data_IF_961976523528
#
_entry.id   IF_961976523528
#
_cell.length_a   1.000
_cell.length_b   1.000
_cell.length_c   1.000
_cell.angle_alpha   90.00
_cell.angle_beta   90.00
_cell.angle_gamma   90.00
#
_symmetry.space_group_name_H-M   'P 1'
#
loop_
_entity.id
_entity.type
_entity.pdbx_description
1 polymer ?
#
# COMPACT_ATOMS: atom_id res chain seq x y z
N UNK A 1 -43.96 38.44 39.44
CA UNK A 1 -44.35 39.80 38.42
C UNK A 1 -43.85 41.16 38.93
N UNK A 2 -43.51 42.36 38.29
CA UNK A 2 -43.33 41.61 36.59
C UNK A 2 -42.90 43.50 35.98
N UNK A 3 -42.26 44.07 35.45
CA UNK A 3 -42.21 45.54 34.53
C UNK A 3 -41.40 46.45 36.16
N UNK A 4 -40.54 47.74 35.23
CA UNK A 4 -40.32 47.89 34.02
C UNK A 4 -39.87 49.36 33.43
N UNK A 5 -38.66 49.65 33.16
CA UNK A 5 -37.98 50.47 32.85
C UNK A 5 -37.03 50.79 31.21
N UNK A 6 -36.92 51.95 30.57
CA UNK A 6 -36.32 52.36 30.01
C UNK A 6 -35.17 53.54 29.72
N UNK A 7 -34.96 53.90 29.05
CA UNK A 7 -33.80 53.45 27.71
C UNK A 7 -31.94 53.95 27.59
N UNK A 8 -31.75 55.12 27.26
CA UNK A 8 -30.64 55.05 26.39
C UNK A 8 -29.89 56.35 26.49
N UNK A 9 -28.83 56.71 25.89
CA UNK A 9 -28.10 56.24 24.96
C UNK A 9 -26.42 56.34 24.79
N UNK A 10 -25.89 55.95 23.90
CA UNK A 10 -24.32 56.71 23.22
C UNK A 10 -23.25 57.36 23.76
N UNK A 11 -22.19 57.10 23.56
CA UNK A 11 -20.29 57.87 23.81
C UNK A 11 -19.25 57.34 23.77
N UNK A 12 -18.80 56.38 21.88
CA UNK A 12 -17.31 56.48 22.00
C UNK A 12 -16.21 55.67 22.98
N UNK A 13 -15.34 55.28 21.91
CA UNK A 13 -14.04 54.66 22.71
C UNK A 13 -13.39 55.44 22.68
N UNK A 14 -11.97 55.04 23.52
CA UNK A 14 -11.16 53.78 23.10
C UNK A 14 -10.27 52.88 23.66
N UNK A 15 -9.33 51.90 23.50
CA UNK A 15 -7.86 51.76 23.77
C UNK A 15 -7.44 50.50 25.36
N UNK A 16 -6.65 49.26 24.61
CA UNK A 16 -6.13 48.90 25.53
C UNK A 16 -6.59 48.12 26.70
N UNK A 17 -6.53 46.88 27.11
CA UNK A 17 -5.93 46.16 28.42
C UNK A 17 -5.21 45.07 27.47
N UNK A 18 -3.76 44.94 27.97
CA UNK A 18 -3.59 43.62 27.64
C UNK A 18 -3.64 43.02 28.86
N UNK A 19 -3.52 41.34 28.60
CA UNK A 19 -4.27 40.88 29.71
C UNK A 19 -4.49 38.79 29.63
N UNK A 20 -3.62 38.31 28.87
CA UNK A 20 -4.27 36.71 29.00
C UNK A 20 -4.91 36.29 28.81
N UNK A 21 -4.76 35.40 27.25
CA UNK A 21 -5.75 34.24 27.15
C UNK A 21 -4.95 33.25 26.51
N UNK A 22 -4.92 32.05 26.93
CA UNK A 22 -4.54 31.07 26.51
C UNK A 22 -4.40 30.84 24.54
N UNK A 23 -3.49 30.00 24.59
CA UNK A 23 -3.87 29.64 22.90
C UNK A 23 -4.71 28.47 22.69
N UNK A 24 -5.76 28.25 22.62
CA UNK A 24 -6.53 27.54 22.22
C UNK A 24 -5.40 25.97 20.97
N UNK A 25 -5.74 24.84 21.29
CA UNK A 25 -4.99 24.06 20.81
C UNK A 25 -5.20 23.80 18.80
N UNK A 26 -4.95 24.90 18.82
CA UNK A 26 -5.58 24.74 17.08
C UNK A 26 -5.12 23.64 15.84
N UNK A 27 -6.29 22.55 15.98
CA UNK A 27 -5.74 21.07 14.85
C UNK A 27 -5.28 22.00 13.97
N UNK A 28 -3.31 21.42 13.43
CA UNK A 28 -2.57 21.92 12.56
C UNK A 28 -3.12 21.33 11.23
N UNK A 29 -3.21 22.90 10.45
CA UNK A 29 -3.16 22.81 9.03
C UNK A 29 -2.22 21.97 8.40
N UNK A 30 -3.01 20.36 8.10
CA UNK A 30 -2.19 19.49 7.75
C UNK A 30 -1.42 20.05 5.91
N UNK A 31 -0.31 20.20 5.88
CA UNK A 31 0.38 20.53 4.78
C UNK A 31 0.16 19.77 3.52
N UNK A 32 -0.29 20.78 2.82
CA UNK A 32 -0.90 20.65 1.03
C UNK A 32 0.16 20.08 0.67
N UNK A 33 -0.08 18.30 0.44
CA UNK A 33 0.75 17.76 -0.76
C UNK A 33 -0.39 17.00 -1.78
N UNK A 34 -0.51 17.36 -2.63
CA UNK A 34 -1.45 17.31 -3.56
C UNK A 34 -1.40 15.77 -4.15
N UNK A 35 -1.92 14.65 -3.00
CA UNK A 35 -2.25 12.98 -3.06
C UNK A 35 -3.36 12.86 -4.47
N UNK A 36 -3.00 13.60 -5.66
CA UNK A 36 -4.20 13.11 -6.71
C UNK A 36 -3.67 11.88 -7.65
N UNK A 37 -3.61 10.50 -7.42
CA UNK A 37 -3.53 9.37 -8.40
C UNK A 37 -3.93 8.02 -7.47
N UNK A 38 -4.78 7.53 -8.28
CA UNK A 38 -5.62 5.94 -7.75
C UNK A 38 -4.70 5.00 -7.25
N UNK A 39 -3.79 4.90 -7.87
CA UNK A 39 -2.46 4.30 -8.01
C UNK A 39 -1.34 4.05 -7.04
N UNK A 40 -1.22 3.45 -5.96
CA UNK A 40 0.23 3.86 -4.52
C UNK A 40 1.27 3.91 -5.29
N UNK A 41 1.87 3.34 -6.25
CA UNK A 41 2.71 3.80 -7.10
C UNK A 41 3.20 5.31 -7.88
N UNK A 42 4.85 5.29 -7.35
CA UNK A 42 4.80 6.70 -7.88
C UNK A 42 6.37 6.96 -7.86
N UNK A 43 7.21 7.81 -8.54
CA UNK A 43 8.42 8.09 -9.01
C UNK A 43 9.14 8.73 -7.80
N UNK A 44 9.35 8.93 -7.07
CA UNK A 44 10.38 9.91 -6.45
C UNK A 44 11.02 10.96 -6.97
N UNK A 45 11.11 12.71 -7.46
CA UNK A 45 11.87 13.42 -7.83
C UNK A 45 11.08 13.59 -9.19
N UNK A 46 11.49 14.48 -9.35
CA UNK A 46 11.35 15.24 -11.07
C UNK A 46 11.49 13.90 -12.24
N UNK A 47 10.21 14.09 -12.63
CA UNK A 47 9.78 12.78 -13.55
C UNK A 47 11.39 12.92 -14.42
N UNK A 48 11.73 11.79 -14.97
CA UNK A 48 13.00 11.40 -16.02
C UNK A 48 12.71 11.82 -17.41
N UNK A 49 12.84 12.97 -18.55
CA UNK A 49 12.80 13.69 -19.34
C UNK A 49 11.85 11.74 -20.42
N UNK A 50 11.42 12.02 -21.11
CA UNK A 50 10.09 11.24 -22.07
C UNK A 50 11.09 10.36 -22.72
N UNK A 51 11.72 9.51 -21.92
CA UNK A 51 12.07 8.06 -22.90
C UNK A 51 10.36 7.32 -23.35
N UNK A 52 10.36 6.99 -24.41
CA UNK A 52 9.35 6.17 -24.94
C UNK A 52 8.89 4.98 -24.01
N UNK A 53 7.37 5.78 -23.09
CA UNK A 53 7.07 4.37 -22.23
C UNK A 53 7.02 2.93 -23.70
N UNK A 54 7.01 1.91 -23.28
CA UNK A 54 7.43 0.66 -24.00
C UNK A 54 5.74 0.36 -23.61
N UNK A 55 5.28 0.04 -25.18
CA UNK A 55 4.19 0.05 -25.84
C UNK A 55 3.39 -1.24 -24.72
N UNK A 56 2.41 -0.97 -24.38
CA UNK A 56 1.70 -1.78 -23.14
C UNK A 56 1.71 -3.57 -24.33
N UNK A 57 1.84 -4.38 -23.64
CA UNK A 57 1.27 -5.84 -24.11
C UNK A 57 -0.51 -5.75 -24.53
N UNK A 58 -0.60 -5.84 -26.04
CA UNK A 58 -1.93 -6.44 -26.40
C UNK A 58 -2.48 -7.58 -25.96
N UNK A 59 -3.52 -7.64 -25.12
CA UNK A 59 -3.77 -8.87 -25.18
C UNK A 59 -5.20 -9.36 -25.86
N UNK A 60 -5.14 -10.47 -26.34
CA UNK A 60 -6.39 -10.57 -27.73
C UNK A 60 -7.51 -11.33 -26.54
N UNK A 61 -8.77 -10.16 -25.90
CA UNK A 61 -9.84 -10.42 -25.52
C UNK A 61 -10.33 -12.22 -25.64
N UNK A 62 -10.69 -11.95 -26.81
CA UNK A 62 -11.48 -13.11 -27.59
C UNK A 62 -10.63 -15.09 -26.53
N UNK A 63 -9.19 -14.58 -26.32
CA UNK A 63 -8.83 -15.84 -25.63
C UNK A 63 -9.15 -15.67 -24.18
N UNK A 64 -10.21 -15.19 -23.44
CA UNK A 64 -10.36 -15.06 -22.09
C UNK A 64 -11.84 -15.43 -21.48
N UNK A 65 -12.00 -17.01 -21.26
CA UNK A 65 -12.93 -17.28 -20.61
C UNK A 65 -13.25 -16.77 -19.34
N UNK A 66 -14.35 -16.47 -18.69
CA UNK A 66 -14.51 -16.08 -17.33
C UNK A 66 -14.77 -17.47 -16.89
N UNK A 67 -14.51 -17.05 -15.34
CA UNK A 67 -14.45 -18.61 -14.36
C UNK A 67 -15.43 -17.63 -13.23
N UNK A 68 -14.56 -17.03 -12.71
CA UNK A 68 -15.61 -15.98 -11.39
C UNK A 68 -15.55 -15.04 -11.18
N UNK A 69 -15.90 -14.16 -10.57
CA UNK A 69 -15.62 -12.68 -10.03
C UNK A 69 -15.18 -12.70 -8.66
N UNK A 70 -13.48 -12.52 -8.89
CA UNK A 70 -12.65 -12.24 -7.77
C UNK A 70 -13.23 -11.31 -6.51
N UNK A 71 -13.20 -10.01 -6.78
CA UNK A 71 -14.06 -9.07 -5.61
C UNK A 71 -14.30 -7.55 -7.07
N UNK A 72 -14.52 -6.67 -6.28
CA UNK A 72 -14.21 -5.41 -6.62
C UNK A 72 -13.29 -4.24 -6.16
N UNK A 73 -12.72 -3.44 -6.72
CA UNK A 73 -12.08 -2.59 -6.50
C UNK A 73 -12.36 -0.99 -7.38
N UNK A 74 -11.34 -0.12 -7.15
CA UNK A 74 -11.40 1.14 -7.44
C UNK A 74 -12.32 1.77 -8.80
N UNK A 75 -11.96 1.03 -9.60
CA UNK A 75 -12.55 1.39 -11.19
C UNK A 75 -13.59 0.19 -11.44
N UNK A 76 -13.83 -0.81 -10.95
CA UNK A 76 -14.55 -1.69 -11.25
C UNK A 76 -14.49 -2.81 -10.37
N UNK A 77 -14.40 -4.09 -11.87
CA UNK A 77 -14.49 -5.63 -11.13
C UNK A 77 -12.87 -6.02 -11.44
N UNK A 78 -12.53 -7.33 -10.70
CA UNK A 78 -11.91 -8.27 -10.95
C UNK A 78 -12.29 -9.41 -11.27
N UNK A 79 -12.16 -10.40 -12.57
CA UNK A 79 -12.62 -11.47 -12.88
C UNK A 79 -11.23 -12.44 -12.72
N UNK A 80 -11.69 -13.60 -12.54
CA UNK A 80 -10.76 -14.90 -12.96
C UNK A 80 -11.18 -15.39 -14.06
N UNK A 81 -10.21 -15.16 -15.23
CA UNK A 81 -10.02 -15.81 -16.44
C UNK A 81 -9.16 -17.12 -16.72
N UNK A 82 -10.04 -18.10 -17.46
CA UNK A 82 -8.52 -19.09 -18.40
C UNK A 82 -8.80 -18.37 -19.66
N UNK A 83 -7.04 -18.25 -19.92
CA UNK A 83 -6.76 -18.46 -21.20
C UNK A 83 -6.91 -19.58 -21.90
N UNK A 84 -6.99 -19.25 -23.29
CA UNK A 84 -7.62 -20.38 -24.76
C UNK A 84 -6.31 -20.20 -25.29
N UNK A 85 -5.91 -21.49 -25.15
CA UNK A 85 -4.09 -21.89 -25.84
C UNK A 85 -3.40 -20.78 -25.74
N UNK A 86 -2.95 -21.03 -24.86
CA UNK A 86 -1.60 -20.03 -24.33
C UNK A 86 0.03 -19.43 -25.10
N UNK A 87 0.02 -21.14 -25.57
CA UNK A 87 0.84 -21.12 -27.22
C UNK A 87 0.96 -20.10 -27.81
N UNK A 88 0.03 -19.55 -28.44
CA UNK A 88 -0.47 -18.41 -29.11
C UNK A 88 -0.56 -17.20 -28.88
N UNK A 89 -0.40 -17.07 -27.24
CA UNK A 89 0.01 -15.54 -26.70
C UNK A 89 1.02 -14.85 -27.34
N UNK A 90 0.96 -13.35 -27.61
CA UNK A 90 2.06 -12.98 -28.13
C UNK A 90 3.37 -13.05 -26.96
N UNK A 91 4.75 -12.80 -27.16
CA UNK A 91 5.78 -13.39 -26.90
C UNK A 91 5.61 -12.13 -24.96
N UNK A 92 5.61 -11.14 -25.23
CA UNK A 92 5.67 -10.36 -24.22
C UNK A 92 4.22 -10.55 -23.07
N UNK A 93 2.93 -11.27 -23.49
CA UNK A 93 2.09 -11.46 -22.59
C UNK A 93 1.79 -13.10 -22.65
N UNK A 94 3.04 -13.81 -22.64
CA UNK A 94 2.92 -15.26 -22.35
C UNK A 94 3.64 -15.06 -20.90
N UNK A 95 3.16 -15.68 -19.63
CA UNK A 95 4.55 -15.86 -18.54
C UNK A 95 5.54 -17.18 -19.20
N UNK A 96 6.72 -16.76 -18.52
CA UNK A 96 7.55 -17.24 -18.39
C UNK A 96 7.94 -19.12 -18.74
N UNK A 97 7.20 -19.25 -17.41
CA UNK A 97 7.10 -20.55 -16.85
C UNK A 97 5.11 -21.00 -17.55
N UNK A 98 4.87 -21.40 -18.40
CA UNK A 98 2.92 -21.83 -19.14
C UNK A 98 3.56 -23.42 -18.43
N UNK A 99 2.23 -23.05 -17.53
CA UNK A 99 1.54 -24.43 -16.70
C UNK A 99 1.80 -25.48 -17.48
N UNK A 100 2.41 -27.01 -17.49
CA UNK A 100 2.34 -27.93 -18.21
C UNK A 100 0.86 -28.95 -17.78
N UNK A 101 0.09 -29.58 -18.08
CA UNK A 101 -1.07 -30.04 -17.94
C UNK A 101 -2.18 -29.32 -17.19
N UNK A 102 -2.27 -28.18 -17.22
CA UNK A 102 -3.08 -27.63 -16.20
C UNK A 102 -3.51 -26.37 -17.11
N UNK A 103 -4.89 -25.26 -17.19
CA UNK A 103 -5.17 -24.33 -17.66
C UNK A 103 -3.88 -23.11 -17.44
N UNK A 104 -4.36 -22.25 -18.04
CA UNK A 104 -3.33 -21.19 -17.99
C UNK A 104 -4.75 -19.73 -16.93
N UNK A 105 -4.84 -19.75 -15.65
CA UNK A 105 -5.60 -18.82 -14.96
C UNK A 105 -4.39 -17.39 -15.09
N UNK A 106 -5.74 -16.50 -15.17
CA UNK A 106 -4.76 -14.97 -15.49
C UNK A 106 -5.82 -13.91 -14.30
N UNK A 107 -6.09 -12.84 -13.45
CA UNK A 107 -6.54 -11.93 -12.83
C UNK A 107 -6.56 -10.89 -13.70
N UNK A 108 -8.24 -10.52 -14.12
CA UNK A 108 -8.45 -9.35 -15.11
C UNK A 108 -9.41 -8.47 -14.45
N UNK A 109 -8.40 -7.16 -14.62
CA UNK A 109 -9.41 -5.99 -14.09
C UNK A 109 -9.51 -5.57 -14.67
N UNK A 110 -11.23 -5.35 -14.77
CA UNK A 110 -12.22 -4.42 -15.33
C UNK A 110 -12.70 -2.99 -15.70
N UNK A 111 -12.42 -2.19 -15.90
CA UNK A 111 -12.64 -0.61 -16.05
C UNK A 111 -14.27 -0.78 -16.39
N UNK A 112 -15.38 -0.28 -15.34
CA UNK A 112 -16.84 0.28 -15.97
C UNK A 112 -16.62 0.68 -17.10
N UNK A 113 -18.01 0.84 -17.29
CA UNK A 113 -18.82 1.33 -18.70
C UNK A 113 -18.84 2.91 -18.60
N UNK A 114 -19.21 3.39 -17.09
CA UNK A 114 -19.59 4.65 -16.39
C UNK A 114 -18.34 5.57 -16.01
N UNK A 115 -17.15 4.96 -16.25
CA UNK A 115 -16.07 5.00 -15.30
C UNK A 115 -15.71 6.78 -15.75
N UNK A 116 -15.45 7.80 -15.15
CA UNK A 116 -15.27 8.83 -15.15
C UNK A 116 -13.67 9.03 -15.94
N UNK A 117 -13.22 10.18 -16.78
CA UNK A 117 -12.55 10.66 -17.53
C UNK A 117 -11.11 10.63 -16.60
N UNK A 118 -11.00 10.75 -15.38
CA UNK A 118 -10.23 10.32 -14.46
C UNK A 118 -9.88 8.93 -14.37
N UNK A 119 -11.00 8.12 -13.51
CA UNK A 119 -10.85 6.90 -13.76
C UNK A 119 -10.48 6.40 -14.46
N UNK A 120 -10.88 6.11 -15.92
CA UNK A 120 -10.29 6.08 -17.02
C UNK A 120 -8.43 6.29 -17.03
N UNK A 121 -7.55 7.74 -16.98
CA UNK A 121 -6.39 8.03 -16.81
C UNK A 121 -5.86 7.37 -15.80
N UNK A 122 -6.40 6.88 -15.08
CA UNK A 122 -5.71 6.45 -13.87
C UNK A 122 -5.57 5.15 -13.94
N UNK A 123 -6.55 4.48 -14.02
CA UNK A 123 -6.48 2.76 -14.72
C UNK A 123 -5.52 2.65 -15.75
N UNK A 124 -5.36 3.53 -16.81
CA UNK A 124 -4.38 3.62 -18.04
C UNK A 124 -2.89 3.85 -17.58
N UNK A 125 -2.33 4.65 -16.55
CA UNK A 125 -1.20 4.80 -15.75
C UNK A 125 -1.30 3.69 -14.63
N UNK A 126 -2.16 3.14 -14.31
CA UNK A 126 -1.84 1.74 -13.53
C UNK A 126 -1.08 0.74 -14.23
N UNK A 127 -1.40 0.21 -15.53
CA UNK A 127 -1.27 -0.35 -16.55
C UNK A 127 0.07 -0.13 -17.11
N UNK A 128 0.30 1.39 -17.49
CA UNK A 128 1.84 1.38 -17.79
C UNK A 128 3.31 1.80 -16.82
N UNK A 129 2.04 2.02 -15.69
CA UNK A 129 3.47 1.65 -14.46
C UNK A 129 3.73 -0.03 -14.47
N UNK A 130 2.66 -0.90 -14.19
CA UNK A 130 2.91 -2.33 -14.24
C UNK A 130 4.03 -3.14 -15.11
N UNK A 131 3.64 -2.50 -16.39
CA UNK A 131 4.32 -2.91 -17.74
C UNK A 131 5.83 -2.21 -17.60
N UNK A 132 6.25 -1.46 -17.16
CA UNK A 132 7.41 -1.61 -16.30
C UNK A 132 8.08 -2.32 -15.88
N UNK A 133 7.52 -2.80 -14.99
CA UNK A 133 8.11 -3.97 -13.47
C UNK A 133 8.26 -5.51 -14.52
N UNK A 134 9.37 -5.83 -13.61
CA UNK A 134 9.51 -6.93 -13.98
C UNK A 134 10.63 -7.83 -12.78
N UNK A 135 9.91 -8.48 -11.98
CA UNK A 135 10.95 -9.08 -10.59
C UNK A 135 9.69 -10.25 -10.22
N UNK A 136 10.68 -11.26 -10.18
CA UNK A 136 9.75 -12.36 -9.42
C UNK A 136 8.95 -11.95 -8.32
N UNK A 137 8.89 -10.99 -7.50
CA UNK A 137 7.96 -10.53 -6.09
C UNK A 137 7.85 -9.71 -6.31
N UNK A 138 6.83 -8.94 -7.86
CA UNK A 138 6.23 -7.86 -8.04
C UNK A 138 5.23 -8.87 -9.24
N UNK A 139 3.45 -8.17 -8.74
CA UNK A 139 3.09 -8.36 -9.94
C UNK A 139 3.12 -8.46 -11.13
N UNK A 140 2.93 -9.35 -12.12
CA UNK A 140 2.98 -9.31 -13.53
C UNK A 140 1.98 -8.98 -14.44
N UNK A 141 2.47 -7.69 -15.21
CA UNK A 141 1.60 -7.42 -16.04
C UNK A 141 2.01 -8.84 -16.96
N UNK A 142 0.32 -8.96 -17.96
CA UNK A 142 0.45 -10.13 -19.28
C UNK A 142 -0.10 -9.25 -19.86
N UNK A 143 -0.87 -8.33 -19.68
CA UNK A 143 -1.57 -7.69 -21.21
C UNK A 143 -2.39 -6.36 -20.57
N UNK A 144 -3.10 -5.92 -21.75
CA UNK A 144 -4.35 -5.04 -22.12
C UNK A 144 -5.00 -5.18 -22.98
N UNK A 145 -6.40 -5.08 -22.94
CA UNK A 145 -7.61 -4.79 -23.68
C UNK A 145 -7.86 -3.93 -23.89
N UNK A 146 -7.50 -2.77 -25.05
CA UNK A 146 -7.64 -1.54 -25.74
C UNK A 146 -8.36 -1.33 -26.61
N UNK A 147 -9.14 -2.29 -26.93
CA UNK A 147 -10.10 -2.23 -28.15
C UNK A 147 -11.11 -2.24 -28.00
N UNK A 148 -12.45 -2.87 -29.07
CA UNK A 148 -13.54 -2.66 -28.70
C UNK A 148 -13.95 -3.72 -27.18
N UNK A 149 -14.80 -3.07 -26.47
CA UNK A 149 -14.91 -3.39 -25.44
C UNK A 149 -14.68 -3.12 -24.28
N UNK A 150 -14.51 -3.02 -22.63
CA UNK A 150 -14.40 -2.30 -21.37
C UNK A 150 -12.79 -2.93 -21.33
N UNK A 151 -12.41 -1.73 -21.01
CA UNK A 151 -10.95 -1.46 -20.95
C UNK A 151 -10.43 -2.84 -19.81
N UNK A 152 -9.09 -3.18 -20.04
CA UNK A 152 -8.78 -4.80 -19.32
C UNK A 152 -7.47 -4.29 -18.85
N UNK A 153 -6.74 -4.84 -17.57
CA UNK A 153 -5.43 -4.80 -17.25
C UNK A 153 -5.83 -6.27 -16.91
N UNK A 154 -4.68 -7.43 -17.63
CA UNK A 154 -4.51 -9.14 -17.49
C UNK A 154 -3.51 -9.24 -16.62
N UNK A 155 -2.95 -9.62 -15.11
CA UNK A 155 -2.32 -10.15 -14.67
C UNK A 155 -1.78 -11.47 -14.69
N UNK A 156 -0.99 -12.01 -14.06
CA UNK A 156 -1.04 -13.53 -13.30
C UNK A 156 -1.96 -13.39 -12.23
N UNK A 157 -2.61 -15.01 -12.09
CA UNK A 157 -3.10 -15.04 -10.75
C UNK A 157 -2.43 -15.78 -9.63
N UNK A 158 -2.75 -15.47 -8.63
CA UNK A 158 -1.87 -15.95 -7.44
C UNK A 158 -3.42 -16.50 -6.87
N UNK A 159 -3.61 -18.26 -6.99
CA UNK A 159 -4.08 -18.70 -6.29
C UNK A 159 -4.51 -18.73 -5.03
N UNK A 160 -3.67 -18.17 -3.85
CA UNK A 160 -4.08 -18.17 -2.62
C UNK A 160 -4.37 -16.59 -2.35
N UNK A 161 -4.99 -16.17 -3.06
CA UNK A 161 -5.44 -14.47 -2.89
C UNK A 161 -4.52 -13.73 -2.25
N UNK A 162 -4.79 -12.76 -1.47
CA UNK A 162 -4.09 -12.12 -0.94
C UNK A 162 -3.34 -12.15 0.74
N UNK A 163 -1.87 -11.95 0.97
CA UNK A 163 -1.46 -12.35 2.23
C UNK A 163 -1.88 -12.11 3.57
N UNK A 164 -2.66 -11.39 3.62
CA UNK A 164 -3.52 -10.91 5.12
C UNK A 164 -4.79 -12.00 5.16
N UNK A 165 -5.56 -12.40 4.60
CA UNK A 165 -6.65 -13.68 4.25
C UNK A 165 -5.93 -15.08 4.57
N UNK A 166 -4.46 -15.18 3.81
CA UNK A 166 -3.91 -16.44 3.83
C UNK A 166 -3.32 -16.64 5.13
N UNK A 167 -2.87 -15.85 5.75
CA UNK A 167 -1.69 -15.85 6.85
C UNK A 167 -3.00 -15.60 8.24
N UNK A 168 -4.37 -15.12 8.17
CA UNK A 168 -5.49 -15.35 8.99
C UNK A 168 -5.99 -16.50 8.94
N UNK A 169 -5.87 -16.84 7.91
CA UNK A 169 -6.40 -18.28 7.42
C UNK A 169 -5.66 -19.62 8.35
N UNK A 170 -6.55 -20.62 7.96
CA UNK A 170 -6.39 -21.98 8.81
C UNK A 170 -4.19 -22.86 8.20
N UNK A 171 -3.83 -22.55 7.38
CA UNK A 171 -2.89 -22.51 6.62
C UNK A 171 -1.96 -21.84 6.99
N UNK A 172 -2.24 -20.25 7.05
CA UNK A 172 -1.35 -18.96 7.81
C UNK A 172 -0.93 -19.55 9.30
N UNK A 173 -1.82 -19.73 9.43
CA UNK A 173 -1.26 -20.58 10.95
C UNK A 173 -0.68 -21.15 11.22
N UNK A 174 -0.45 -22.25 10.56
CA UNK A 174 -0.02 -23.14 10.68
C UNK A 174 1.37 -23.37 9.98
N UNK A 175 2.03 -22.18 9.74
CA UNK A 175 3.20 -21.81 9.10
C UNK A 175 4.41 -21.56 9.96
N UNK A 176 5.45 -21.98 9.70
CA UNK A 176 6.94 -22.02 11.07
C UNK A 176 7.76 -20.90 10.18
N UNK A 177 8.29 -20.31 11.67
CA UNK A 177 9.13 -19.09 11.38
C UNK A 177 9.99 -18.71 10.51
N UNK A 178 10.08 -19.96 9.63
CA UNK A 178 11.22 -20.18 8.70
C UNK A 178 10.41 -19.03 7.37
N UNK A 179 9.54 -20.09 6.94
CA UNK A 179 8.53 -19.52 6.58
C UNK A 179 7.86 -17.95 6.49
N UNK A 180 7.60 -17.91 7.45
CA UNK A 180 7.03 -16.51 7.64
C UNK A 180 8.79 -15.61 7.30
N UNK A 181 9.80 -15.63 7.60
CA UNK A 181 10.50 -14.97 7.46
C UNK A 181 11.03 -15.06 5.66
N UNK A 182 10.89 -16.93 4.92
CA UNK A 182 10.68 -16.25 3.33
C UNK A 182 9.95 -15.52 2.85
N UNK A 183 8.70 -16.14 3.74
CA UNK A 183 7.55 -14.87 3.25
C UNK A 183 8.17 -12.98 3.07
N UNK A 184 8.54 -13.00 4.07
CA UNK A 184 9.35 -11.24 4.40
C UNK A 184 10.50 -10.73 3.64
N UNK A 185 11.17 -11.93 3.60
CA UNK A 185 12.49 -11.93 2.44
C UNK A 185 11.65 -11.62 1.18
N UNK A 186 10.87 -12.24 0.27
CA UNK A 186 10.10 -12.21 -0.70
C UNK A 186 9.43 -11.26 -1.04
N UNK A 187 9.09 -10.20 -0.21
CA UNK A 187 8.61 -9.01 -0.30
C UNK A 187 9.83 -8.03 0.09
N UNK A 188 10.43 -7.78 0.82
CA UNK A 188 11.41 -7.19 0.81
C UNK A 188 12.63 -7.35 -0.47
N UNK A 189 12.65 -8.61 -1.37
CA UNK A 189 13.02 -8.69 -2.48
C UNK A 189 12.24 -7.94 -3.59
N UNK A 190 11.08 -7.80 -3.76
CA UNK A 190 10.17 -6.92 -4.57
C UNK A 190 10.18 -5.92 -4.72
N UNK A 191 10.53 -5.05 -3.20
CA UNK A 191 10.61 -3.82 -2.48
C UNK A 191 12.69 -3.12 -2.95
N UNK A 192 13.20 -4.04 -2.75
CA UNK A 192 14.32 -3.86 -3.26
C UNK A 192 14.19 -3.74 -4.66
N UNK A 193 13.70 -4.04 -5.90
CA UNK A 193 13.61 -3.36 -7.04
C UNK A 193 12.85 -2.71 -7.23
N UNK A 194 11.79 -2.26 -6.78
CA UNK A 194 11.55 -1.17 -6.30
C UNK A 194 12.05 0.10 -5.84
N UNK A 195 12.69 0.10 -5.03
CA UNK A 195 13.90 0.76 -4.51
C UNK A 195 14.81 1.09 -5.61
N UNK A 196 15.40 -0.08 -6.39
CA UNK A 196 16.54 0.75 -7.60
C UNK A 196 15.63 1.07 -8.15
N UNK A 197 14.35 1.22 -8.89
CA UNK A 197 13.70 2.55 -10.25
C UNK A 197 13.54 3.63 -9.74
N UNK A 198 13.66 3.99 -8.62
CA UNK A 198 13.24 5.39 -7.79
C UNK A 198 11.69 5.29 -7.62
N UNK A 199 11.71 4.51 -6.90
CA UNK A 199 9.85 3.79 -6.69
C UNK A 199 9.29 3.86 -5.91
N UNK A 200 8.36 4.25 -5.25
CA UNK A 200 7.76 4.05 -4.21
C UNK A 200 6.30 3.64 -4.61
N UNK A 201 6.04 2.34 -3.52
CA UNK A 201 5.08 1.81 -3.31
C UNK A 201 3.98 2.84 -2.75
N UNK A 202 4.50 3.41 -1.33
CA UNK A 202 3.07 4.31 -0.52
C UNK A 202 1.94 3.34 0.06
N UNK A 203 1.85 2.06 -0.05
CA UNK A 203 0.70 1.63 0.68
C UNK A 203 0.98 -0.06 0.94
N UNK A 204 2.53 -0.57 1.13
CA UNK A 204 3.02 -1.65 1.20
C UNK A 204 2.45 -1.94 2.27
N UNK A 205 1.25 -3.42 2.39
CA UNK A 205 0.74 -3.79 4.11
C UNK A 205 0.90 -5.07 3.13
N UNK A 206 0.43 -6.33 4.32
CA UNK A 206 -0.55 -8.14 4.09
C UNK A 206 -1.14 -7.80 2.85
N UNK A 207 -2.39 -6.73 2.58
CA UNK A 207 -3.46 -6.47 2.56
C UNK A 207 -2.94 -6.13 0.32
N UNK A 208 -1.84 -6.25 0.21
CA UNK A 208 -1.65 -5.48 -0.68
C UNK A 208 -0.22 -6.51 -1.35
N UNK A 209 -0.20 -7.71 -1.00
CA UNK A 209 0.75 -8.98 -1.30
C UNK A 209 -0.28 -10.27 -1.60
N UNK A 210 -0.08 -10.86 -2.67
CA UNK A 210 -0.25 -11.68 -3.11
C UNK A 210 0.35 -12.55 -2.69
N UNK A 211 -0.07 -14.40 -2.86
CA UNK A 211 -0.30 -15.33 -2.57
C UNK A 211 -0.21 -16.33 -3.93
N UNK A 212 0.77 -17.10 -4.28
CA UNK A 212 0.74 -18.31 -5.09
C UNK A 212 1.36 -19.57 -4.55
N UNK A 213 1.13 -20.87 -5.99
CA UNK A 213 2.07 -21.71 -5.25
C UNK A 213 3.30 -21.96 -4.82
N UNK A 214 3.45 -23.10 -3.98
CA UNK A 214 5.01 -22.75 -3.04
C UNK A 214 5.29 -21.69 -2.31
N UNK A 215 4.11 -20.83 -1.50
CA UNK A 215 4.15 -19.78 -0.85
C UNK A 215 5.22 -19.04 -1.53
N UNK A 216 5.14 -18.66 -2.81
CA UNK A 216 5.50 -17.45 -3.79
C UNK A 216 4.78 -16.38 -3.06
N UNK A 217 5.20 -15.21 -3.04
CA UNK A 217 4.66 -14.01 -2.54
C UNK A 217 4.86 -12.85 -3.47
N UNK A 218 3.98 -12.08 -3.88
CA UNK A 218 4.29 -10.99 -4.99
C UNK A 218 3.64 -9.51 -4.62
N UNK A 219 4.42 -8.59 -4.49
CA UNK A 219 4.10 -7.05 -3.88
C UNK A 219 3.31 -6.67 -5.29
N UNK A 220 1.61 -6.27 -4.57
CA UNK A 220 1.25 -5.67 -5.95
C UNK A 220 0.47 -4.40 -5.26
N UNK A 221 -0.78 -3.70 -5.82
CA UNK A 221 -1.29 -2.55 -5.93
C UNK A 221 -2.54 -3.34 -6.49
N UNK A 222 -3.63 -4.14 -5.20
CA UNK A 222 -4.71 -4.35 -5.55
C UNK A 222 -5.75 -3.66 -5.01
N UNK A 223 -6.17 -2.74 -6.01
CA UNK A 223 -7.13 -1.43 -5.57
C UNK A 223 -8.82 -2.06 -5.64
N UNK A 224 -8.66 -3.74 -5.36
CA UNK A 224 -9.70 -4.24 -3.94
C UNK A 224 -9.42 -4.10 -2.98
N UNK A 225 -8.31 -4.19 -2.06
CA UNK A 225 -7.77 -4.06 -1.26
C UNK A 225 -8.55 -2.57 0.04
N UNK A 226 -8.76 -1.24 -1.17
CA UNK A 226 -9.57 -0.39 -0.12
C UNK A 226 -10.77 -0.39 0.36
N UNK A 227 -11.69 -1.17 -0.94
CA UNK A 227 -12.86 -1.42 -0.26
C UNK A 227 -13.30 -2.84 0.87
N UNK A 228 -12.20 -3.65 0.60
CA UNK A 228 -12.49 -4.91 1.77
C UNK A 228 -11.80 -5.07 3.12
N UNK A 229 -10.90 -3.74 2.77
CA UNK A 229 -9.90 -3.47 4.26
C UNK A 229 -10.52 -1.82 4.38
N UNK A 230 -11.26 -1.43 4.70
CA UNK A 230 -11.91 0.17 4.60
C UNK A 230 -10.99 0.72 6.18
N UNK A 231 -11.03 -0.26 6.70
CA UNK A 231 -10.67 0.71 8.51
C UNK A 231 -9.71 0.35 8.40
N UNK A 232 -8.73 0.16 7.45
CA UNK A 232 -7.46 0.47 7.45
C UNK A 232 -6.89 1.88 6.86
N UNK A 233 -7.71 2.79 6.41
CA UNK A 233 -7.66 4.28 5.67
C UNK A 233 -8.16 5.28 6.78
N UNK A 234 -7.44 5.95 6.72
CA UNK A 234 -7.87 7.35 7.46
C UNK A 234 -8.33 7.70 5.95
N UNK A 235 -9.53 8.96 6.37
CA UNK A 235 -10.19 9.81 5.43
C UNK A 235 -10.21 10.98 5.77
N UNK A 236 -8.90 11.82 5.41
CA UNK A 236 -8.75 13.52 5.75
C UNK A 236 -9.77 14.40 4.65
N UNK A 237 -10.52 14.77 5.52
CA UNK A 237 -11.68 16.07 4.84
C UNK A 237 -10.85 16.68 3.67
N UNK A 238 -11.51 16.50 2.73
CA UNK A 238 -11.46 16.76 1.17
C UNK A 238 -9.91 16.70 0.45
N UNK A 239 -9.50 14.94 1.15
CA UNK A 239 -8.46 14.63 0.42
C UNK A 239 -8.48 13.42 0.28
N UNK A 240 -7.47 12.41 -0.51
CA UNK A 240 -7.33 10.94 -0.65
C UNK A 240 -7.48 10.32 1.35
N UNK A 241 -7.57 9.07 0.97
CA UNK A 241 -7.67 7.79 1.74
C UNK A 241 -6.21 7.45 2.18
N UNK A 242 -5.75 7.15 2.81
CA UNK A 242 -4.74 6.76 3.95
C UNK A 242 -4.02 5.85 4.86
N UNK A 243 -3.14 5.13 4.50
CA UNK A 243 -2.90 3.82 5.09
C UNK A 243 -2.41 4.34 6.68
N UNK A 244 -2.45 5.31 7.38
CA UNK A 244 -1.89 6.17 8.57
C UNK A 244 -1.23 4.91 9.28
N UNK A 245 -1.71 3.96 9.25
CA UNK A 245 -1.33 2.83 10.42
C UNK A 245 0.15 1.98 9.90
N UNK A 246 0.43 1.96 8.09
CA UNK A 246 1.51 2.01 7.88
C UNK A 246 2.69 2.99 7.71
N UNK A 247 2.08 4.34 7.54
CA UNK A 247 2.59 5.48 7.05
C UNK A 247 3.96 5.78 8.19
N UNK A 248 4.96 5.85 7.29
CA UNK A 248 6.03 6.69 8.42
C UNK A 248 5.58 8.00 9.00
N UNK A 249 6.41 8.95 10.04
CA UNK A 249 5.76 10.05 10.68
C UNK A 249 5.93 11.17 9.74
N UNK A 250 7.24 11.14 8.71
CA UNK A 250 7.34 12.30 7.58
C UNK A 250 6.03 11.79 6.72
N UNK A 251 5.29 11.05 6.28
CA UNK A 251 4.41 11.14 5.25
C UNK A 251 3.18 11.34 6.06
N UNK A 252 2.78 11.41 7.41
CA UNK A 252 1.61 11.65 8.11
C UNK A 252 1.86 13.10 7.94
N UNK A 253 2.76 13.62 8.42
CA UNK A 253 2.58 15.03 8.63
C UNK A 253 3.22 16.65 7.68
N UNK A 254 3.76 15.55 6.76
CA UNK A 254 5.03 16.64 5.57
C UNK A 254 4.37 15.55 4.38
N UNK A 255 3.66 14.59 4.11
CA UNK A 255 3.43 14.30 2.58
C UNK A 255 4.22 13.47 2.16
N UNK A 256 5.51 13.65 2.71
CA UNK A 256 6.96 13.36 2.07
C UNK A 256 7.32 11.59 1.73
N UNK A 257 7.03 11.00 1.07
CA UNK A 257 7.01 9.75 0.51
C UNK A 257 7.87 9.30 -0.20
N UNK A 258 9.19 8.47 0.25
CA UNK A 258 10.59 7.83 -0.31
C UNK A 258 10.94 6.31 -0.07
N UNK A 259 11.48 5.90 -0.90
CA UNK A 259 12.34 4.56 -0.22
C UNK A 259 11.92 3.87 1.00
N UNK A 260 12.78 5.45 2.25
CA UNK A 260 12.93 5.17 3.55
C UNK A 260 11.66 5.18 3.78
N UNK A 261 10.49 5.69 3.62
CA UNK A 261 8.83 5.64 4.52
C UNK A 261 8.38 4.12 3.81
N UNK A 262 8.68 3.36 2.65
CA UNK A 262 8.17 2.47 2.07
C UNK A 262 8.91 1.17 3.06
N UNK A 263 10.29 1.38 3.31
CA UNK A 263 11.21 0.58 4.65
C UNK A 263 10.19 0.50 6.05
N UNK A 264 9.66 1.88 5.80
CA UNK A 264 8.64 1.98 7.73
C UNK A 264 7.54 1.35 7.18
N UNK A 265 6.83 1.17 6.46
CA UNK A 265 5.75 0.10 5.94
C UNK A 265 6.19 -1.11 5.94
N UNK A 266 7.31 -1.39 5.56
CA UNK A 266 8.01 -2.94 5.31
C UNK A 266 8.03 -3.41 7.19
N UNK A 267 8.44 -2.37 7.73
CA UNK A 267 8.25 -2.76 9.43
C UNK A 267 7.77 -3.57 9.77
N UNK A 268 6.12 -2.40 9.53
CA UNK A 268 4.60 -2.87 9.78
C UNK A 268 4.16 -3.68 9.16
N UNK A 269 4.57 -4.13 7.61
CA UNK A 269 4.21 -5.87 7.16
C UNK A 269 4.84 -6.78 7.52
N UNK A 270 6.05 -6.74 8.00
CA UNK A 270 6.79 -7.70 8.77
C UNK A 270 6.68 -7.90 9.54
N UNK A 271 6.01 -7.01 10.95
CA UNK A 271 5.17 -7.36 12.11
C UNK A 271 3.63 -7.85 11.89
N UNK A 272 3.13 -7.36 10.62
CA UNK A 272 1.57 -7.95 10.38
C UNK A 272 2.10 -9.89 10.34
N UNK A 273 3.12 -10.23 9.39
CA UNK A 273 3.47 -11.76 9.11
C UNK A 273 3.68 -12.23 10.29
N UNK A 274 4.55 -11.97 11.53
CA UNK A 274 4.97 -12.79 12.47
C UNK A 274 3.32 -12.57 13.14
N UNK A 275 2.87 -11.80 13.16
CA UNK A 275 1.37 -11.72 14.07
C UNK A 275 0.71 -12.46 13.79
N UNK A 276 0.46 -12.78 12.09
CA UNK A 276 -0.19 -13.57 11.37
C UNK A 276 -1.62 -12.75 10.76
N UNK A 277 -1.89 -11.58 10.83
CA UNK A 277 -2.58 -10.43 10.44
C UNK A 277 -3.83 -10.82 11.77
N UNK A 278 -3.58 -11.42 12.57
CA UNK A 278 -4.61 -11.29 13.78
C UNK A 278 -4.77 -10.26 14.74
N UNK A 279 -3.85 -9.16 14.40
CA UNK A 279 -4.50 -8.34 15.44
C UNK A 279 -4.14 -6.73 14.14
N UNK A 280 -4.95 -5.68 14.18
CA UNK A 280 -4.40 -4.31 13.29
C UNK A 280 -3.46 -3.40 14.15
N UNK A 281 -2.52 -3.04 13.11
CA UNK A 281 -1.21 -1.99 13.74
C UNK A 281 -1.81 -0.98 14.45
N UNK A 282 -0.93 -0.88 15.34
CA UNK A 282 -1.98 0.32 16.40
C UNK A 282 -3.52 -0.32 17.09
N UNK A 283 -3.63 -1.33 16.58
CA UNK A 283 -5.33 -1.54 16.65
C UNK A 283 -5.90 -1.35 18.28
N UNK A 284 -5.28 -0.79 18.94
CA UNK A 284 -5.24 0.26 20.39
C UNK A 284 -5.93 1.82 20.72
N UNK A 285 -5.59 2.08 19.75
CA UNK A 285 -5.48 3.75 19.38
C UNK A 285 -6.41 3.87 18.09
N UNK A 286 -6.65 5.00 18.26
CA UNK A 286 -7.64 5.55 17.73
C UNK A 286 -6.80 6.64 16.36
N UNK A 287 -7.33 6.60 15.19
CA UNK A 287 -6.72 7.35 13.84
C UNK A 287 -6.06 8.49 14.68
N UNK A 288 -6.91 9.52 15.34
CA UNK A 288 -6.58 10.61 15.91
C UNK A 288 -4.79 10.63 16.76
N UNK A 289 -5.13 9.10 17.87
CA UNK A 289 -4.09 8.58 18.07
C UNK A 289 -2.77 8.17 17.42
N UNK A 290 -2.91 7.78 16.63
CA UNK A 290 -1.85 7.25 15.64
C UNK A 290 -1.58 8.58 14.91
N UNK A 291 -2.18 9.42 14.34
CA UNK A 291 -1.93 11.04 14.03
C UNK A 291 -1.09 11.66 14.85
N UNK A 292 -1.41 11.36 16.36
CA UNK A 292 -0.54 12.06 17.28
C UNK A 292 0.56 11.25 17.49
N UNK A 293 0.67 10.33 17.10
CA UNK A 293 2.14 9.29 17.32
C UNK A 293 2.81 9.77 16.45
N UNK A 294 3.02 10.27 15.49
CA UNK A 294 3.35 10.67 14.42
C UNK A 294 3.93 11.93 14.59
N UNK A 295 3.23 13.07 15.76
CA UNK A 295 3.81 13.89 16.29
C UNK A 295 4.80 13.70 17.40
N UNK A 296 4.90 12.66 18.07
CA UNK A 296 5.75 12.12 19.38
C UNK A 296 6.69 12.16 18.35
N UNK A 297 7.17 10.69 17.35
CA UNK A 297 8.24 10.60 16.27
C UNK A 297 8.85 12.26 16.08
N UNK A 298 8.30 13.37 15.35
CA UNK A 298 8.76 14.04 15.39
C UNK A 298 9.46 14.90 16.20
N UNK A 299 8.48 15.29 17.65
CA UNK A 299 9.34 16.04 18.61
C UNK A 299 10.47 14.92 19.02
N UNK A 300 10.69 13.64 19.03
CA UNK A 300 11.65 13.00 19.76
C UNK A 300 12.17 13.28 21.00
N UNK A 301 10.32 12.93 21.84
CA UNK A 301 10.71 13.51 23.55
C UNK A 301 10.41 11.89 24.13
N UNK A 302 10.98 10.77 23.45
CA UNK A 302 11.00 9.19 23.81
C UNK A 302 8.99 9.19 24.31
N UNK A 303 7.84 9.95 23.98
CA UNK A 303 6.60 9.46 24.13
C UNK A 303 5.98 8.91 22.76
N UNK A 304 6.96 8.04 21.75
CA UNK A 304 6.21 7.91 20.82
C UNK A 304 6.25 6.15 20.98
N UNK A 305 4.88 5.50 20.57
CA UNK A 305 4.99 4.31 20.82
C UNK A 305 5.12 3.57 19.42
N UNK A 306 5.79 2.44 19.67
CA UNK A 306 6.01 1.24 18.19
C UNK A 306 5.71 0.63 18.36
N UNK A 307 5.33 -0.80 17.41
CA UNK A 307 4.27 -1.95 17.65
C UNK A 307 5.07 -2.97 18.34
N UNK A 308 4.35 -3.58 19.35
CA UNK A 308 5.49 -4.25 20.73
C UNK A 308 5.69 -5.79 19.38
N UNK A 309 6.78 -6.35 20.53
CA UNK A 309 7.19 -7.90 19.81
C UNK A 309 6.14 -8.75 19.32
N UNK A 310 5.76 -9.48 18.38
CA UNK A 310 5.09 -10.30 18.38
C UNK A 310 5.22 -11.57 18.81
N UNK A 311 4.27 -12.02 19.45
CA UNK A 311 4.33 -13.36 20.12
C UNK A 311 5.49 -14.51 19.25
N UNK A 312 6.22 -14.80 20.03
CA UNK A 312 6.95 -15.88 19.54
C UNK A 312 8.23 -15.57 18.25
N UNK A 313 8.25 -13.82 18.15
CA UNK A 313 9.46 -13.40 17.45
C UNK A 313 10.50 -13.44 18.34
N UNK A 314 12.26 -13.73 17.89
CA UNK A 314 13.06 -13.45 18.62
C UNK A 314 13.25 -12.02 18.29
N UNK A 315 13.88 -11.87 19.48
CA UNK A 315 14.36 -10.48 20.18
C UNK A 315 15.23 -9.84 18.95
N UNK A 316 15.91 -10.69 17.81
CA UNK A 316 16.74 -9.58 16.81
C UNK A 316 16.21 -9.37 16.04
N UNK A 317 14.96 -10.09 15.41
CA UNK A 317 14.12 -9.66 14.71
C UNK A 317 12.89 -8.66 14.70
N UNK A 318 12.60 -8.45 16.27
CA UNK A 318 11.64 -6.79 16.51
C UNK A 318 13.18 -5.89 16.49
N UNK A 319 14.30 -6.42 16.73
CA UNK A 319 15.32 -5.22 16.12
C UNK A 319 15.95 -4.57 15.25
N UNK A 320 14.92 -6.19 13.91
CA UNK A 320 14.90 -5.35 12.59
C UNK A 320 13.88 -4.16 12.20
N UNK A 321 12.78 -5.03 12.86
CA UNK A 321 11.57 -3.82 12.57
C UNK A 321 11.78 -2.80 13.62
N UNK A 322 12.31 -1.91 14.57
CA UNK A 322 12.75 -0.83 15.12
C UNK A 322 13.82 -0.19 14.82
N UNK A 323 14.46 -0.98 13.65
CA UNK A 323 15.53 -0.18 12.60
C UNK A 323 14.27 0.41 11.70
N UNK A 324 13.59 -0.12 10.96
CA UNK A 324 12.63 0.08 10.07
C UNK A 324 11.46 1.42 10.53
N UNK A 325 11.85 1.58 12.04
CA UNK A 325 10.96 2.62 12.36
C UNK A 325 11.96 3.38 12.98
N UNK A 326 13.21 3.82 12.64
CA UNK A 326 14.16 4.67 13.00
C UNK A 326 13.82 6.27 12.51
N UNK A 327 13.79 7.28 13.52
CA UNK A 327 13.09 8.37 13.37
C UNK A 327 13.33 9.29 11.66
N UNK A 328 14.84 9.20 11.81
CA UNK A 328 15.84 9.54 10.76
C UNK A 328 15.78 8.62 9.83
N UNK A 329 15.36 9.31 8.54
CA UNK A 329 15.06 8.39 7.58
C UNK A 329 16.33 7.48 6.56
N UNK A 330 17.65 8.03 7.01
CA UNK A 330 18.99 7.38 6.69
C UNK A 330 19.14 6.29 7.35
N UNK A 331 18.98 6.31 8.67
CA UNK A 331 18.98 5.47 9.68
C UNK A 331 18.00 3.88 9.27
N UNK A 332 17.41 4.17 8.38
CA UNK A 332 16.10 3.28 8.33
C UNK A 332 17.01 2.22 7.11
N UNK A 333 17.22 0.71 7.32
CA UNK A 333 17.77 -0.55 6.55
C UNK A 333 17.22 -0.11 5.35
N UNK A 334 18.38 -0.36 4.38
CA UNK A 334 17.84 -0.74 2.63
C UNK A 334 17.29 -1.71 2.65
N UNK A 335 15.95 -2.12 1.45
CA UNK A 335 15.43 -3.17 1.27
C UNK A 335 16.74 -4.52 1.08
N UNK A 336 17.61 -4.02 0.44
CA UNK A 336 18.80 -5.11 0.18
C UNK A 336 19.56 -5.64 1.24
N UNK A 337 19.56 -4.61 2.43
CA UNK A 337 19.98 -5.50 3.51
C UNK A 337 18.59 -6.21 4.50
N UNK A 338 17.55 -5.34 4.67
CA UNK A 338 16.42 -6.31 4.75
C UNK A 338 15.65 -7.46 4.00
N UNK A 339 16.39 -8.10 2.98
CA UNK A 339 16.28 -9.35 2.10
C UNK A 339 17.37 -9.91 2.76
N UNK A 340 18.67 -9.73 3.06
CA UNK A 340 19.65 -10.70 3.24
C UNK A 340 19.52 -10.83 4.52
N UNK A 341 19.31 -10.00 5.76
CA UNK A 341 18.89 -10.44 6.67
C UNK A 341 17.80 -11.60 7.07
N UNK A 342 16.38 -11.59 6.63
CA UNK A 342 15.84 -12.24 6.19
C UNK A 342 16.02 -13.74 5.76
N UNK A 343 16.50 -13.67 4.56
CA UNK A 343 16.92 -14.59 3.71
C UNK A 343 18.22 -15.70 4.68
N UNK A 344 18.86 -15.26 5.00
CA UNK A 344 20.33 -15.76 5.63
C UNK A 344 20.37 -16.51 6.98
N UNK A 345 19.22 -16.05 7.79
CA UNK A 345 18.56 -16.45 9.25
C UNK A 345 19.58 -16.28 10.10
N UNK A 346 20.56 -16.84 10.04
CA UNK A 346 21.76 -16.53 10.86
C UNK A 346 21.96 -15.48 11.83
N UNK A 347 21.70 -15.38 13.02
CA UNK A 347 21.07 -14.13 14.13
C UNK A 347 19.71 -14.10 14.27
N UNK A 348 19.00 -14.16 13.51
CA UNK A 348 17.37 -13.94 13.46
C UNK A 348 16.68 -14.77 14.72
N UNK A 349 17.18 -16.36 14.24
CA UNK A 349 16.51 -17.43 14.76
C UNK A 349 17.12 -17.68 16.33
#
# INVERSE_FOLDING_TARGET
MGGLARAPPDGAKPINTDGAAEPEGGAGAYAEADVTGGSAYAVAGPAPGPAPSPALPSFPRRRLRFREKLGEGQFGEVLLCEVEDPQALPPLSRPPDLPRGRPLLVAVKVLRPDATKNARRDFLQEARTLGRLRDPNIVRLLGVCAGAGPLCIITEYMEHGDLHQFLGGPRGLALSLATLLHVGAQIASGMRFLAGLNFVHRDLATRNCLVGEGFTVKVADFGMSRHLYAADYYRVRGRALLPIRWMAWECILMGTFTPASDAWAFGVTLWEVLTRCREQPYGRLSDEQVIANAGHHFRAQGRQEYLPCPPGCPAALHGVMLRCWSRDAADRPSFGLLHRLLRDRTGLT
#
